data_IF_316849631471
#
_entry.id   IF_316849631471
#
_cell.length_a   1.000
_cell.length_b   1.000
_cell.length_c   1.000
_cell.angle_alpha   90.00
_cell.angle_beta   90.00
_cell.angle_gamma   90.00
#
_symmetry.space_group_name_H-M   'P 1'
#
loop_
_entity.id
_entity.type
_entity.pdbx_description
1 polymer ?
#
# COMPACT_ATOMS: atom_id res chain seq x y z
N UNK A 1 8.74 -15.14 -14.43
CA UNK A 1 7.99 -14.14 -15.00
C UNK A 1 8.06 -14.80 -16.70
N UNK A 2 8.22 -16.31 -17.02
CA UNK A 2 7.27 -16.96 -18.05
C UNK A 2 6.09 -18.00 -17.76
N UNK A 3 5.86 -18.11 -16.59
CA UNK A 3 4.98 -18.49 -16.10
C UNK A 3 3.48 -17.23 -15.82
N UNK A 4 3.80 -16.06 -15.87
CA UNK A 4 3.07 -14.83 -15.85
C UNK A 4 2.71 -15.18 -17.58
N UNK A 5 3.38 -14.89 -18.05
CA UNK A 5 3.30 -14.45 -20.07
C UNK A 5 2.46 -16.03 -20.37
N UNK A 6 2.36 -17.42 -19.69
CA UNK A 6 1.63 -19.00 -19.78
C UNK A 6 -0.21 -18.06 -19.00
N UNK A 7 0.10 -17.51 -18.04
CA UNK A 7 -1.66 -17.31 -17.36
C UNK A 7 -2.24 -16.09 -18.17
N UNK A 8 -1.40 -15.14 -18.60
CA UNK A 8 -2.12 -14.06 -19.46
C UNK A 8 -2.56 -14.80 -20.93
N UNK A 9 -1.69 -15.43 -21.59
CA UNK A 9 -2.26 -16.29 -22.61
C UNK A 9 -3.35 -17.15 -22.25
N UNK A 10 -3.22 -17.89 -21.53
CA UNK A 10 -4.62 -18.50 -20.87
C UNK A 10 -5.86 -17.73 -20.76
N UNK A 11 -5.70 -16.85 -20.01
CA UNK A 11 -6.91 -15.96 -19.64
C UNK A 11 -7.08 -15.13 -21.01
N UNK A 12 -6.53 -15.14 -21.93
CA UNK A 12 -7.24 -14.75 -23.20
C UNK A 12 -7.56 -15.83 -23.86
N UNK A 13 -7.37 -16.88 -24.01
CA UNK A 13 -7.38 -17.87 -24.80
C UNK A 13 -9.09 -18.67 -23.96
N UNK A 14 -9.25 -18.19 -23.00
CA UNK A 14 -10.44 -18.75 -22.20
C UNK A 14 -11.59 -18.28 -22.39
N UNK A 15 -11.31 -16.40 -22.48
CA UNK A 15 -12.08 -15.28 -22.51
C UNK A 15 -12.80 -15.18 -20.84
N UNK A 16 -11.45 -15.47 -20.18
CA UNK A 16 -11.81 -15.50 -18.29
C UNK A 16 -12.04 -13.53 -18.22
N UNK A 17 -11.69 -12.50 -18.97
CA UNK A 17 -11.52 -11.40 -18.65
C UNK A 17 -13.19 -11.20 -19.12
N UNK A 18 -14.53 -12.34 -19.82
CA UNK A 18 -15.49 -11.57 -20.44
C UNK A 18 -16.46 -12.10 -19.46
N UNK A 19 -15.65 -13.69 -18.82
CA UNK A 19 -16.48 -14.40 -17.86
C UNK A 19 -16.15 -14.05 -16.34
N UNK A 20 -15.15 -13.47 -15.44
CA UNK A 20 -14.82 -12.69 -14.42
C UNK A 20 -15.07 -11.49 -14.55
N UNK A 21 -14.58 -10.65 -14.91
CA UNK A 21 -14.16 -9.51 -15.21
C UNK A 21 -13.01 -8.65 -14.67
N UNK A 22 -11.99 -9.90 -14.28
CA UNK A 22 -11.07 -9.34 -13.96
C UNK A 22 -9.94 -8.99 -14.78
N UNK A 23 -9.03 -8.18 -15.03
CA UNK A 23 -7.87 -8.19 -15.77
C UNK A 23 -6.85 -9.21 -15.64
N UNK A 24 -6.47 -9.95 -16.90
CA UNK A 24 -5.29 -11.13 -16.78
C UNK A 24 -4.06 -10.94 -15.49
N UNK A 25 -4.05 -9.25 -15.30
CA UNK A 25 -2.52 -8.79 -15.20
C UNK A 25 -2.55 -9.59 -13.77
N UNK A 26 -3.76 -8.84 -12.47
CA UNK A 26 -3.88 -9.55 -11.52
C UNK A 26 -3.37 -10.84 -10.99
N UNK A 27 -4.21 -11.84 -11.63
CA UNK A 27 -3.73 -13.34 -11.79
C UNK A 27 -2.57 -13.99 -12.32
N UNK A 28 -2.23 -13.44 -12.88
CA UNK A 28 -0.83 -13.78 -13.45
C UNK A 28 -0.05 -13.40 -12.88
N UNK A 29 0.09 -12.19 -11.82
CA UNK A 29 0.68 -11.55 -11.05
C UNK A 29 0.75 -12.58 -9.79
N UNK A 30 0.07 -12.70 -9.40
CA UNK A 30 -0.70 -14.02 -7.92
C UNK A 30 0.37 -15.22 -8.26
N UNK A 31 0.29 -15.70 -9.70
CA UNK A 31 0.34 -17.10 -9.94
C UNK A 31 1.73 -17.17 -10.35
N UNK A 32 2.45 -16.17 -10.44
CA UNK A 32 3.93 -15.81 -10.77
C UNK A 32 4.32 -16.15 -9.50
N UNK A 33 3.81 -15.31 -8.72
CA UNK A 33 4.53 -15.03 -7.03
C UNK A 33 4.19 -16.30 -6.23
N UNK A 34 3.32 -17.29 -6.80
CA UNK A 34 2.73 -18.51 -6.31
C UNK A 34 4.12 -19.86 -6.32
N UNK A 35 3.98 -19.36 -7.83
CA UNK A 35 4.96 -20.32 -9.04
C UNK A 35 7.02 -20.36 -8.17
N UNK A 36 6.90 -18.82 -8.18
CA UNK A 36 8.80 -18.18 -7.57
C UNK A 36 8.68 -19.03 -6.18
N UNK A 37 7.91 -18.96 -5.32
CA UNK A 37 7.72 -19.55 -3.65
C UNK A 37 7.54 -20.84 -3.67
N UNK A 38 6.81 -21.47 -4.47
CA UNK A 38 6.99 -22.90 -4.66
C UNK A 38 8.31 -23.69 -5.41
N UNK A 39 8.69 -22.85 -6.53
CA UNK A 39 9.72 -23.43 -7.08
C UNK A 39 11.02 -23.10 -5.90
N UNK A 40 11.36 -22.88 -4.97
CA UNK A 40 11.81 -22.71 -4.19
C UNK A 40 11.94 -23.66 -2.80
N UNK A 41 10.40 -24.18 -2.83
CA UNK A 41 10.50 -25.38 -1.88
C UNK A 41 10.48 -26.66 -2.65
N UNK A 42 10.15 -26.50 -3.96
CA UNK A 42 10.06 -28.04 -4.77
C UNK A 42 11.89 -28.61 -5.34
N UNK A 43 12.39 -27.03 -5.72
CA UNK A 43 13.53 -27.53 -5.72
C UNK A 43 14.50 -27.71 -5.11
N UNK A 44 14.36 -27.89 -3.97
CA UNK A 44 15.06 -28.05 -2.99
C UNK A 44 16.29 -27.43 -2.39
N UNK A 45 16.91 -25.85 -2.93
CA UNK A 45 17.91 -25.04 -3.02
C UNK A 45 18.01 -24.80 -1.50
N UNK A 46 19.74 -25.22 -0.77
CA UNK A 46 20.06 -25.82 0.09
C UNK A 46 19.87 -24.25 1.63
N UNK A 47 18.77 -23.98 1.58
CA UNK A 47 18.69 -23.46 2.89
C UNK A 47 18.11 -24.29 3.85
N UNK A 48 19.50 -24.37 4.83
CA UNK A 48 20.07 -24.58 5.70
C UNK A 48 18.85 -25.97 7.09
N UNK A 49 18.41 -26.67 6.19
CA UNK A 49 17.30 -27.85 6.78
C UNK A 49 17.75 -29.20 6.50
N UNK A 50 19.11 -29.59 6.98
CA UNK A 50 19.38 -31.07 7.33
C UNK A 50 18.75 -31.34 8.66
N UNK A 51 17.50 -31.94 8.12
CA UNK A 51 17.27 -33.24 9.32
C UNK A 51 17.67 -32.89 10.87
N UNK A 52 17.06 -32.05 11.25
CA UNK A 52 17.49 -31.99 12.53
C UNK A 52 16.07 -33.48 13.36
N UNK A 53 16.85 -34.40 13.30
CA UNK A 53 15.79 -35.87 14.09
C UNK A 53 15.83 -35.75 15.76
N UNK A 54 16.72 -34.87 16.08
CA UNK A 54 17.09 -35.29 17.52
C UNK A 54 15.60 -34.53 18.62
N UNK A 55 15.53 -34.97 19.32
CA UNK A 55 14.52 -34.20 20.10
C UNK A 55 14.72 -33.10 20.87
N UNK A 56 16.38 -32.67 21.30
CA UNK A 56 16.81 -31.85 21.90
C UNK A 56 16.38 -30.40 20.63
N UNK A 57 17.06 -30.79 19.41
CA UNK A 57 16.96 -29.78 18.17
C UNK A 57 15.38 -29.01 18.18
N UNK A 58 14.86 -29.91 18.37
CA UNK A 58 13.03 -29.67 18.14
C UNK A 58 12.58 -28.86 19.68
N UNK A 59 13.28 -29.30 20.70
CA UNK A 59 12.89 -28.40 21.53
C UNK A 59 13.43 -27.33 21.52
N UNK A 60 14.85 -26.98 21.18
CA UNK A 60 15.28 -25.67 21.21
C UNK A 60 14.33 -25.17 19.92
N UNK A 61 14.16 -25.32 18.86
CA UNK A 61 13.40 -25.00 18.17
C UNK A 61 12.03 -24.19 18.64
N UNK A 62 11.36 -24.98 19.22
CA UNK A 62 10.13 -24.30 20.01
C UNK A 62 10.44 -23.83 20.73
N UNK A 63 11.72 -23.79 21.70
CA UNK A 63 11.58 -22.55 22.85
C UNK A 63 11.82 -21.59 21.66
N UNK A 64 12.73 -21.48 20.84
CA UNK A 64 13.32 -20.04 20.01
C UNK A 64 12.11 -19.75 19.49
N UNK A 65 11.02 -20.54 18.98
CA UNK A 65 10.05 -19.72 18.12
C UNK A 65 8.69 -18.76 19.41
N UNK A 66 8.70 -19.79 20.80
CA UNK A 66 8.17 -19.23 21.67
C UNK A 66 9.13 -17.31 22.37
N UNK A 67 10.46 -17.79 22.32
CA UNK A 67 11.31 -16.38 22.27
C UNK A 67 10.56 -15.05 21.47
N UNK A 68 11.38 -15.76 20.35
CA UNK A 68 10.61 -14.89 18.97
C UNK A 68 9.39 -14.62 18.86
N UNK A 69 8.29 -15.51 19.01
CA UNK A 69 6.90 -15.03 19.41
C UNK A 69 6.74 -13.72 20.90
N UNK A 70 7.78 -14.06 21.80
CA UNK A 70 7.22 -13.20 23.02
C UNK A 70 7.89 -12.03 22.73
N UNK A 71 9.23 -12.16 22.36
CA UNK A 71 9.72 -10.75 21.84
C UNK A 71 9.00 -9.79 21.18
N UNK A 72 8.49 -10.27 19.87
CA UNK A 72 7.67 -10.11 18.48
C UNK A 72 6.36 -9.21 19.70
N UNK A 73 5.43 -10.03 20.57
CA UNK A 73 4.48 -9.45 21.53
C UNK A 73 4.81 -8.57 22.23
N UNK A 74 6.32 -8.49 22.64
CA UNK A 74 7.30 -7.31 23.88
C UNK A 74 6.96 -6.51 23.09
N UNK A 75 8.02 -6.41 21.75
CA UNK A 75 7.88 -5.22 20.65
C UNK A 75 7.03 -4.59 20.20
N UNK A 76 5.48 -5.56 19.81
CA UNK A 76 4.36 -4.80 19.47
C UNK A 76 3.74 -4.21 20.65
N UNK A 77 3.94 -4.58 21.76
CA UNK A 77 3.13 -3.49 23.24
C UNK A 77 4.13 -2.88 23.49
N UNK A 78 5.46 -2.69 23.28
CA UNK A 78 6.12 -1.00 23.46
C UNK A 78 6.18 -0.69 22.13
N UNK A 79 6.04 -0.69 21.13
CA UNK A 79 5.59 -0.40 19.29
C UNK A 79 5.95 1.17 19.64
N UNK A 80 6.21 2.49 18.84
CA UNK A 80 6.09 3.45 19.07
C UNK A 80 6.41 4.15 17.80
N UNK A 81 4.96 4.36 17.36
CA UNK A 81 4.70 4.55 15.51
C UNK A 81 5.80 5.66 15.35
N UNK A 82 5.62 7.02 16.35
CA UNK A 82 6.51 8.32 15.85
C UNK A 82 7.72 7.53 16.15
N UNK A 83 8.83 7.06 16.61
CA UNK A 83 10.06 6.28 16.65
C UNK A 83 10.14 5.11 15.43
N UNK A 84 9.39 4.39 14.97
CA UNK A 84 9.25 4.24 13.51
C UNK A 84 9.44 4.79 12.72
N UNK A 85 9.07 5.77 12.60
CA UNK A 85 8.69 7.08 11.40
C UNK A 85 10.12 7.66 11.38
N UNK A 86 10.35 8.01 12.16
CA UNK A 86 11.71 9.21 12.44
C UNK A 86 13.07 7.75 12.09
N UNK A 87 13.05 6.58 12.60
CA UNK A 87 14.00 5.59 11.83
C UNK A 87 13.54 5.40 10.27
N UNK A 88 13.01 6.01 9.50
CA UNK A 88 12.31 6.19 8.30
C UNK A 88 12.62 6.88 7.30
N UNK A 89 13.37 7.94 8.28
CA UNK A 89 13.74 9.20 7.37
C UNK A 89 14.70 9.22 6.50
N UNK A 90 14.61 9.53 5.35
CA UNK A 90 15.55 9.75 4.59
C UNK A 90 17.08 10.08 4.83
N UNK A 91 18.10 10.03 4.63
CA UNK A 91 19.24 10.54 4.99
C UNK A 91 19.87 11.37 3.98
N UNK A 92 19.00 11.96 3.03
CA UNK A 92 19.53 12.80 1.78
C UNK A 92 18.20 13.63 2.25
N UNK A 93 18.94 14.88 2.28
CA UNK A 93 17.81 16.33 2.42
C UNK A 93 16.99 16.28 1.17
N UNK A 94 17.73 16.25 -0.29
CA UNK A 94 16.93 16.45 -1.20
C UNK A 94 15.93 15.49 -1.94
N UNK A 95 15.68 14.90 -0.84
CA UNK A 95 14.91 12.90 -0.66
C UNK A 95 13.49 13.85 -0.78
N UNK A 96 13.64 14.65 0.30
CA UNK A 96 12.53 15.57 0.95
C UNK A 96 11.84 16.15 -0.05
N UNK A 97 12.56 17.05 -0.71
CA UNK A 97 11.59 17.87 -2.20
C UNK A 97 11.46 16.49 -3.31
N UNK A 98 12.31 15.67 -3.29
CA UNK A 98 11.52 14.84 -4.51
C UNK A 98 10.02 14.33 -4.22
N UNK A 99 9.78 14.09 -2.88
CA UNK A 99 8.45 13.41 -2.47
C UNK A 99 7.90 14.16 -2.60
N UNK A 100 7.94 15.49 -2.00
CA UNK A 100 7.26 17.06 -1.80
C UNK A 100 6.88 16.94 -2.96
N UNK A 101 7.76 16.84 -4.49
CA UNK A 101 7.35 17.54 -6.21
C UNK A 101 6.01 16.12 -6.32
N UNK A 102 6.57 15.44 -5.95
CA UNK A 102 5.87 13.63 -6.40
C UNK A 102 4.24 13.68 -6.10
N UNK A 103 4.30 14.02 -4.89
CA UNK A 103 3.17 13.79 -3.91
C UNK A 103 2.19 15.01 -4.74
N UNK A 104 2.79 16.24 -4.92
CA UNK A 104 1.50 17.35 -5.85
C UNK A 104 1.55 17.09 -7.14
N UNK A 105 2.58 16.87 -7.90
CA UNK A 105 2.10 16.10 -9.00
C UNK A 105 1.05 14.64 -9.05
N UNK A 106 0.96 14.02 -8.39
CA UNK A 106 0.14 12.71 -8.35
C UNK A 106 -0.94 13.19 -7.64
N UNK A 107 -1.35 13.41 -7.05
CA UNK A 107 -2.68 13.93 -5.94
C UNK A 107 -3.09 14.82 -7.02
N UNK A 108 -2.51 15.98 -7.38
CA UNK A 108 -3.06 16.78 -8.65
C UNK A 108 -3.88 16.48 -9.74
N UNK A 109 -2.86 15.22 -10.28
CA UNK A 109 -3.15 14.77 -11.87
C UNK A 109 -4.71 13.39 -11.08
N UNK A 110 -4.60 12.99 -10.49
CA UNK A 110 -5.81 12.21 -9.52
C UNK A 110 -6.91 13.22 -9.95
N UNK A 111 -6.58 14.36 -8.77
CA UNK A 111 -8.03 15.24 -8.96
C UNK A 111 -8.28 15.84 -9.91
N UNK A 112 -7.75 15.76 -10.81
CA UNK A 112 -8.03 16.66 -12.39
C UNK A 112 -8.82 15.94 -12.90
N UNK A 113 -8.37 14.59 -12.63
CA UNK A 113 -8.99 13.45 -13.71
C UNK A 113 -10.36 12.86 -12.83
N UNK A 114 -10.64 13.29 -12.25
CA UNK A 114 -11.80 12.83 -11.25
C UNK A 114 -13.10 13.71 -11.90
N UNK A 115 -14.10 13.11 -12.08
CA UNK A 115 -15.66 14.07 -12.47
C UNK A 115 -15.75 15.65 -11.69
N UNK A 116 -15.60 16.31 -12.26
CA UNK A 116 -16.42 17.50 -11.29
C UNK A 116 -17.79 17.40 -10.22
N UNK A 117 -18.74 16.66 -10.93
CA UNK A 117 -19.64 16.17 -10.40
C UNK A 117 -19.78 15.20 -8.89
N UNK A 118 -18.71 14.47 -9.20
CA UNK A 118 -18.37 13.59 -7.83
C UNK A 118 -17.46 15.02 -7.05
N UNK A 119 -16.41 15.76 -7.31
CA UNK A 119 -16.35 16.75 -6.27
C UNK A 119 -17.27 17.75 -5.93
N UNK A 120 -18.24 18.15 -6.38
CA UNK A 120 -18.86 18.83 -6.05
C UNK A 120 -20.02 17.99 -4.69
N UNK A 121 -20.18 16.80 -4.95
CA UNK A 121 -21.27 15.93 -3.48
C UNK A 121 -20.18 15.60 -2.56
N UNK A 122 -18.75 16.06 -2.85
CA UNK A 122 -18.12 15.63 -0.87
C UNK A 122 -16.62 16.89 -1.44
N UNK A 123 -17.12 17.83 -1.80
CA UNK A 123 -16.29 19.15 -1.81
C UNK A 123 -15.70 18.97 -0.27
N UNK A 124 -15.85 18.89 0.47
CA UNK A 124 -15.29 19.42 2.24
C UNK A 124 -14.03 17.93 2.03
N UNK A 125 -14.20 17.07 1.70
CA UNK A 125 -13.53 15.68 1.81
C UNK A 125 -12.03 15.93 0.66
N UNK A 126 -12.84 16.24 -0.44
CA UNK A 126 -12.34 16.74 -1.34
C UNK A 126 -10.75 18.05 -1.37
N UNK A 127 -11.36 19.18 -0.37
CA UNK A 127 -10.78 20.32 0.20
C UNK A 127 -9.89 19.84 0.99
N UNK A 128 -10.01 19.20 2.07
CA UNK A 128 -8.99 18.53 3.27
C UNK A 128 -7.73 17.64 2.30
N UNK A 129 -8.36 16.38 1.30
CA UNK A 129 -6.95 16.01 0.19
C UNK A 129 -6.58 16.90 -0.36
N UNK A 130 -6.88 17.98 -0.71
CA UNK A 130 -6.51 19.67 -1.65
C UNK A 130 -5.46 20.01 -0.50
N UNK A 131 -5.70 20.70 0.55
CA UNK A 131 -4.73 21.34 1.71
C UNK A 131 -3.73 20.71 2.34
N UNK A 132 -4.12 19.53 2.80
CA UNK A 132 -3.46 18.56 3.39
C UNK A 132 -2.48 18.19 2.40
N UNK A 133 -2.21 18.05 0.71
CA UNK A 133 -1.20 17.55 -0.08
C UNK A 133 -0.44 18.81 -0.16
N UNK A 134 -1.06 19.89 -0.39
CA UNK A 134 -0.31 21.47 -0.38
C UNK A 134 0.89 21.92 1.10
N UNK A 135 0.24 21.84 2.02
CA UNK A 135 0.95 21.78 3.57
C UNK A 135 1.93 21.08 3.43
N UNK A 136 1.54 19.61 3.49
CA UNK A 136 2.75 18.48 3.39
C UNK A 136 3.68 18.95 2.18
N UNK A 137 3.38 19.33 1.05
CA UNK A 137 4.26 19.06 0.03
C UNK A 137 5.36 20.57 0.19
N UNK A 138 4.72 21.78 0.44
CA UNK A 138 5.31 22.72 0.83
C UNK A 138 6.31 22.37 1.80
N UNK A 139 6.18 21.84 2.82
CA UNK A 139 6.93 21.82 3.89
C UNK A 139 8.04 20.77 3.53
N UNK A 140 7.73 19.59 2.86
CA UNK A 140 8.78 18.84 2.48
C UNK A 140 10.03 19.26 1.08
N UNK A 141 9.47 19.87 0.38
CA UNK A 141 10.17 20.81 -0.84
C UNK A 141 11.11 21.73 -0.05
N UNK A 142 10.56 22.38 0.96
CA UNK A 142 11.14 23.45 1.70
C UNK A 142 12.32 23.43 2.39
N UNK A 143 12.07 21.90 2.97
CA UNK A 143 12.65 21.42 4.47
C UNK A 143 14.57 21.59 3.98
N UNK A 144 15.40 20.91 2.89
CA UNK A 144 16.32 21.74 2.46
C UNK A 144 16.80 22.88 2.45
N UNK A 145 16.03 23.73 2.86
CA UNK A 145 16.58 25.18 2.84
C UNK A 145 16.09 26.03 4.12
N UNK A 146 15.40 24.91 5.20
CA UNK A 146 15.16 25.17 6.57
C UNK A 146 16.73 25.33 7.42
N UNK A 147 17.12 26.29 7.93
CA UNK A 147 17.87 26.79 9.01
C UNK A 147 18.24 25.32 10.22
N UNK A 148 19.05 25.02 10.44
CA UNK A 148 19.75 23.91 11.65
C UNK A 148 18.87 24.29 12.85
N UNK A 149 18.32 25.54 13.02
CA UNK A 149 17.30 26.05 14.28
C UNK A 149 16.20 25.31 13.95
N UNK A 150 15.17 25.64 12.74
CA UNK A 150 14.06 24.85 12.41
C UNK A 150 13.86 23.11 12.04
N UNK A 151 15.28 22.87 11.93
CA UNK A 151 15.14 21.09 11.47
C UNK A 151 14.70 20.45 12.82
N UNK A 152 13.63 20.84 13.82
CA UNK A 152 13.21 19.72 14.31
C UNK A 152 12.50 18.50 13.64
N UNK A 153 13.41 17.05 14.21
CA UNK A 153 12.87 15.99 13.89
C UNK A 153 11.40 15.95 13.63
N UNK A 154 10.81 16.25 14.86
CA UNK A 154 9.69 15.97 14.86
C UNK A 154 8.38 16.47 13.64
N UNK A 155 8.49 17.69 13.67
CA UNK A 155 7.71 17.99 12.30
C UNK A 155 7.98 17.54 10.82
N UNK A 156 9.09 17.15 10.87
CA UNK A 156 9.72 16.51 9.55
C UNK A 156 9.16 15.04 9.37
N UNK A 157 9.35 14.16 10.87
CA UNK A 157 8.86 13.21 11.06
C UNK A 157 7.23 13.06 10.68
N UNK A 158 6.59 14.01 11.49
CA UNK A 158 5.16 14.14 11.02
C UNK A 158 4.58 13.86 9.43
N UNK A 159 5.23 15.27 9.15
CA UNK A 159 5.13 15.54 7.29
C UNK A 159 5.59 14.16 6.62
N UNK A 160 6.38 13.70 6.76
CA UNK A 160 6.93 12.48 5.97
C UNK A 160 5.78 10.76 6.27
N UNK A 161 5.03 11.16 7.52
CA UNK A 161 4.47 9.66 7.83
C UNK A 161 3.14 10.42 7.03
N UNK A 162 2.64 11.45 7.30
CA UNK A 162 1.62 11.80 6.14
C UNK A 162 1.56 12.39 4.55
N UNK A 163 2.99 12.38 4.33
CA UNK A 163 3.34 12.20 2.81
C UNK A 163 3.37 10.84 2.18
N UNK A 164 3.83 10.01 3.12
CA UNK A 164 3.69 8.80 2.60
C UNK A 164 2.80 7.95 2.99
N UNK A 165 2.21 7.76 3.91
CA UNK A 165 0.93 6.68 4.38
C UNK A 165 -0.34 7.33 4.23
N UNK A 166 -0.69 8.88 5.06
CA UNK A 166 -1.90 9.25 4.28
C UNK A 166 -2.16 9.95 3.15
N UNK A 167 -1.00 10.74 2.66
CA UNK A 167 -1.35 11.03 0.88
C UNK A 167 -1.03 9.87 -0.34
N UNK A 168 -0.23 9.07 0.29
CA UNK A 168 0.18 8.19 -0.92
C UNK A 168 -0.66 7.01 -1.27
N UNK A 169 -0.92 6.53 0.41
CA UNK A 169 -1.88 5.60 -0.18
C UNK A 169 -2.89 5.43 0.46
N UNK A 170 -3.68 5.87 1.90
CA UNK A 170 -4.84 6.42 2.23
C UNK A 170 -5.46 7.23 1.12
N UNK A 171 -5.01 8.33 0.86
CA UNK A 171 -6.19 9.36 -0.49
C UNK A 171 -6.20 8.84 -1.81
N UNK A 172 -4.65 8.10 -1.88
CA UNK A 172 -4.55 7.52 -3.11
C UNK A 172 -5.64 6.39 -3.40
N UNK A 173 -5.54 5.83 -2.46
CA UNK A 173 -6.63 4.65 -2.54
C UNK A 173 -8.40 5.06 -1.97
N UNK A 174 -8.60 6.04 -1.71
CA UNK A 174 -9.74 6.63 -1.41
C UNK A 174 -10.61 7.31 -2.67
N UNK A 175 -9.26 7.94 -3.66
CA UNK A 175 -10.05 8.85 -4.63
C UNK A 175 -10.34 7.61 -5.96
N UNK A 176 -9.24 6.27 -5.64
CA UNK A 176 -9.71 4.95 -6.54
C UNK A 176 -10.90 4.62 -6.19
N UNK A 177 -11.63 4.22 -5.14
CA UNK A 177 -12.64 3.66 -4.69
C UNK A 177 -13.59 5.12 -5.22
N UNK A 178 -13.84 6.25 -4.72
CA UNK A 178 -14.17 7.81 -5.14
C UNK A 178 -14.53 7.67 -7.04
N UNK A 179 -14.23 6.77 -7.47
CA UNK A 179 -13.43 6.78 -8.92
C UNK A 179 -14.33 5.45 -9.54
N UNK A 180 -15.24 5.03 -8.66
CA UNK A 180 -15.36 3.65 -9.09
C UNK A 180 -14.52 2.48 -9.64
N UNK A 181 -13.33 2.77 -9.16
CA UNK A 181 -11.95 2.17 -9.95
C UNK A 181 -11.65 2.66 -11.59
N UNK A 182 -11.71 3.66 -11.69
CA UNK A 182 -11.15 4.18 -12.82
C UNK A 182 -10.13 3.60 -13.58
N UNK A 183 -9.94 3.57 -14.63
CA UNK A 183 -8.39 3.10 -14.87
C UNK A 183 -7.48 4.38 -14.77
N UNK A 184 -7.51 5.71 -14.97
CA UNK A 184 -6.60 6.60 -14.79
C UNK A 184 -6.31 6.23 -13.39
N UNK A 185 -7.55 6.50 -12.13
CA UNK A 185 -6.82 6.50 -11.04
C UNK A 185 -6.45 5.25 -10.49
N UNK A 186 -6.54 4.53 -10.83
CA UNK A 186 -5.82 3.10 -10.39
C UNK A 186 -4.39 3.32 -11.08
N UNK A 187 -3.93 3.52 -12.22
CA UNK A 187 -2.61 3.55 -12.43
C UNK A 187 -1.62 4.87 -11.81
N UNK A 188 -2.47 5.84 -11.59
CA UNK A 188 -1.85 6.77 -10.47
C UNK A 188 -1.78 6.00 -9.11
N UNK A 189 -2.33 5.19 -8.91
CA UNK A 189 -2.38 4.91 -7.35
C UNK A 189 -1.02 3.69 -7.17
N UNK A 190 -1.29 2.84 -8.43
CA UNK A 190 0.18 1.90 -8.83
C UNK A 190 1.47 2.51 -8.39
N UNK A 191 1.60 3.85 -9.44
CA UNK A 191 2.92 4.84 -9.31
C UNK A 191 3.02 5.04 -7.80
N UNK A 192 2.10 5.69 -7.47
CA UNK A 192 2.48 6.07 -5.43
C UNK A 192 2.78 5.09 -4.57
N UNK A 193 2.05 3.28 -5.06
CA UNK A 193 2.50 2.35 -4.41
C UNK A 193 4.06 1.44 -4.39
N UNK A 194 4.33 2.00 -6.07
CA UNK A 194 5.77 2.07 -6.18
C UNK A 194 6.46 2.76 -5.50
N UNK A 195 6.79 3.83 -5.53
CA UNK A 195 7.37 4.63 -4.98
C UNK A 195 7.44 4.58 -3.30
N UNK A 196 6.19 3.83 -2.86
CA UNK A 196 6.26 3.79 -1.30
C UNK A 196 7.32 2.46 -1.10
N UNK A 197 6.97 1.65 -2.09
CA UNK A 197 8.10 0.11 -2.06
C UNK A 197 9.46 0.46 -2.23
N UNK A 198 9.67 1.30 -3.05
CA UNK A 198 10.98 1.83 -3.21
C UNK A 198 11.90 2.77 -1.69
N UNK A 199 11.14 3.45 -1.25
CA UNK A 199 11.36 4.44 0.50
C UNK A 199 11.14 3.33 1.09
N UNK A 200 10.74 2.31 1.25
CA UNK A 200 10.27 1.60 2.62
C UNK A 200 10.61 -0.10 2.26
N UNK A 201 11.07 -0.81 3.65
CA UNK A 201 11.19 -2.34 3.50
C UNK A 201 10.01 -2.99 2.77
N UNK A 202 9.71 -3.98 2.36
CA UNK A 202 8.85 -4.19 1.53
C UNK A 202 7.99 -5.09 2.77
N UNK A 203 8.24 -5.31 3.76
CA UNK A 203 7.18 -5.96 4.79
C UNK A 203 6.20 -4.73 5.48
N UNK A 204 7.15 -3.36 5.57
CA UNK A 204 6.31 -2.30 6.30
C UNK A 204 5.14 -1.49 5.13
N UNK A 205 5.85 -1.83 3.49
CA UNK A 205 5.26 -1.45 2.76
C UNK A 205 3.83 -2.53 2.31
N UNK A 206 4.06 -3.69 2.72
CA UNK A 206 2.83 -3.74 2.65
C UNK A 206 1.97 -3.97 3.99
N UNK A 207 2.41 -3.71 4.92
CA UNK A 207 1.61 -3.66 5.80
C UNK A 207 0.67 -2.22 5.91
N UNK A 208 1.72 -1.02 5.63
CA UNK A 208 1.03 0.14 5.53
C UNK A 208 -0.04 -0.05 4.18
N UNK A 209 -0.20 -0.39 3.11
CA UNK A 209 -0.82 -1.08 2.00
C UNK A 209 -1.68 -1.42 3.04
N UNK A 210 -2.04 -2.48 3.27
CA UNK A 210 -3.27 -3.49 3.72
C UNK A 210 -3.93 -2.32 4.63
N UNK A 211 -3.32 -2.00 5.39
CA UNK A 211 -3.85 -0.93 6.72
C UNK A 211 -4.26 0.34 5.99
N UNK A 212 -3.87 0.79 4.94
CA UNK A 212 -4.45 2.37 4.66
C UNK A 212 -5.31 1.98 3.49
N UNK A 213 -5.36 1.16 2.83
CA UNK A 213 -6.34 0.48 1.66
C UNK A 213 -7.91 0.05 2.98
N UNK A 214 -7.66 -0.06 3.78
CA UNK A 214 -8.97 -1.40 4.33
C UNK A 214 -9.17 0.20 5.25
N UNK A 215 -8.47 1.35 5.99
CA UNK A 215 -8.89 2.23 6.20
C UNK A 215 -9.93 3.35 5.13
N UNK A 216 -9.04 3.19 4.09
CA UNK A 216 -10.06 4.26 3.11
C UNK A 216 -10.98 3.48 2.76
N UNK A 217 -11.55 2.37 2.45
CA UNK A 217 -12.80 1.73 2.25
C UNK A 217 -13.88 2.05 3.53
N UNK A 218 -13.06 2.02 4.92
CA UNK A 218 -14.17 2.03 6.03
C UNK A 218 -14.27 3.69 5.97
N UNK A 219 -13.37 4.39 5.85
CA UNK A 219 -13.48 5.73 5.56
C UNK A 219 -14.95 6.42 4.35
N UNK A 220 -14.54 5.80 3.37
CA UNK A 220 -15.75 5.93 2.36
C UNK A 220 -16.83 5.54 2.51
N UNK A 221 -16.94 4.27 3.17
CA UNK A 221 -18.43 4.01 3.97
C UNK A 221 -19.18 4.85 4.95
N UNK A 222 -18.27 5.27 5.48
CA UNK A 222 -18.91 6.18 6.45
C UNK A 222 -19.47 7.82 6.21
N UNK A 223 -18.28 8.39 5.24
CA UNK A 223 -18.29 9.42 4.98
C UNK A 223 -18.56 10.27 3.60
N UNK A 224 -18.85 9.35 2.74
CA UNK A 224 -18.60 9.40 1.15
C UNK A 224 -20.41 8.69 0.79
N UNK A 225 -20.49 7.41 1.14
CA UNK A 225 -21.64 6.82 0.52
C UNK A 225 -22.07 5.66 1.81
N UNK A 226 -23.28 5.63 2.24
CA UNK A 226 -23.84 4.64 3.13
C UNK A 226 -24.40 3.56 2.35
N UNK A 227 -24.45 3.71 0.94
CA UNK A 227 -25.19 2.48 0.24
C UNK A 227 -24.48 1.40 -0.20
N UNK A 228 -22.57 2.05 -0.16
CA UNK A 228 -21.69 0.83 0.03
C UNK A 228 -22.20 -0.37 0.50
N UNK A 229 -22.59 -0.14 2.04
CA UNK A 229 -23.36 -1.67 2.84
C UNK A 229 -24.40 -2.25 2.23
N UNK A 230 -25.13 -1.94 1.53
CA UNK A 230 -26.54 -2.75 0.58
C UNK A 230 -25.81 -3.40 -0.23
N UNK A 231 -24.68 -2.71 -1.10
CA UNK A 231 -23.95 -3.25 -2.38
C UNK A 231 -22.76 -4.44 -1.88
N UNK A 232 -22.29 -4.29 -1.13
CA UNK A 232 -21.25 -5.76 -0.73
C UNK A 232 -21.85 -7.04 -0.30
N UNK A 233 -23.46 -6.97 -0.48
CA UNK A 233 -24.15 -7.77 0.02
C UNK A 233 -24.72 -8.33 -2.03
N UNK A 234 -24.46 -7.44 -2.04
CA UNK A 234 -24.68 -7.64 -4.31
C UNK A 234 -23.61 -7.54 -4.74
N UNK A 235 -22.49 -7.72 -4.71
CA UNK A 235 -21.04 -8.89 -5.19
C UNK A 235 -21.34 -10.51 -5.25
N UNK A 236 -22.57 -10.60 -3.84
CA UNK A 236 -22.84 -11.86 -4.05
C UNK A 236 -23.83 -12.02 -5.09
N UNK A 237 -24.68 -11.62 -5.63
CA UNK A 237 -25.76 -11.83 -6.19
C UNK A 237 -25.10 -11.09 -7.55
N UNK A 238 -24.29 -10.57 -8.08
CA UNK A 238 -23.70 -10.33 -9.31
C UNK A 238 -22.96 -11.50 -9.89
N UNK A 239 -22.62 -12.34 -9.43
CA UNK A 239 -21.70 -13.54 -10.05
C UNK A 239 -22.17 -14.75 -10.21
N UNK A 240 -24.04 -14.74 -9.45
CA UNK A 240 -24.85 -15.74 -9.98
C UNK A 240 -25.66 -15.62 -11.04
N UNK A 241 -25.25 -14.48 -11.56
CA UNK A 241 -26.51 -13.70 -12.97
C UNK A 241 -25.73 -13.00 -13.95
N UNK A 242 -24.43 -13.29 -14.09
CA UNK A 242 -24.20 -12.32 -15.22
C UNK A 242 -23.06 -14.09 -16.02
#
# INVERSE_FOLDING_TARGET
MITAILTIILWQIFSLRTVLGIYPILPATIVNLLFFLESHYILKQPVGFSSLKEPLAVKIIRQERERKGLTLFRDLKNFNIFKYWESTLPNQEITYSYVGIFILISMFSSLYTTSGSRIMNHLEIYNIIYHTTLITAAILITYPLWSLKFQKNYIISLSWFVATFVILIFFGSLLVISSSFDQLQLMCSIINLFIIATIFRWQATLLMTVTGVFASIEFYKYFMDEKLLISINSFQFKVVYS
#
